data_IF_237140984362
#
_entry.id   IF_237140984362
#
_cell.length_a   1.000
_cell.length_b   1.000
_cell.length_c   1.000
_cell.angle_alpha   90.00
_cell.angle_beta   90.00
_cell.angle_gamma   90.00
#
_symmetry.space_group_name_H-M   'P 1'
#
loop_
_entity.id
_entity.type
_entity.pdbx_description
1 polymer ?
#
# COMPACT_ATOMS: atom_id res chain seq x y z
N UNK A 1 -0.68 -46.23 -4.56
CA UNK A 1 -1.19 -45.20 -5.67
C UNK A 1 -1.06 -44.38 -4.22
N UNK A 2 -0.64 -43.07 -4.08
CA UNK A 2 -0.81 -41.37 -3.52
C UNK A 2 -1.16 -40.86 -4.65
N UNK A 3 -2.44 -40.71 -3.93
CA UNK A 3 -3.52 -39.25 -5.11
C UNK A 3 -2.32 -37.76 -4.97
N UNK A 4 -1.94 -36.97 -6.25
CA UNK A 4 -1.33 -35.87 -6.31
C UNK A 4 -2.04 -35.01 -5.52
N UNK A 5 -1.41 -34.50 -4.31
CA UNK A 5 -2.34 -33.22 -4.11
C UNK A 5 -2.79 -32.14 -4.63
N UNK A 6 -3.97 -31.71 -5.20
CA UNK A 6 -4.19 -30.90 -5.93
C UNK A 6 -4.12 -29.92 -5.12
N UNK A 7 -2.93 -28.70 -5.61
CA UNK A 7 -2.53 -27.69 -5.42
C UNK A 7 -3.60 -26.65 -5.44
N UNK A 8 -4.85 -26.43 -4.21
CA UNK A 8 -5.31 -25.26 -4.66
C UNK A 8 -4.94 -23.98 -4.92
N UNK A 9 -5.43 -23.85 -5.88
CA UNK A 9 -5.15 -21.78 -6.24
C UNK A 9 -5.54 -21.29 -5.29
N UNK A 10 -4.83 -21.24 -4.27
CA UNK A 10 -5.67 -20.41 -2.95
C UNK A 10 -6.16 -18.89 -3.52
N UNK A 11 -7.15 -18.59 -3.80
CA UNK A 11 -7.51 -17.07 -4.57
C UNK A 11 -7.03 -16.29 -2.84
N UNK A 12 -5.79 -15.93 -4.03
CA UNK A 12 -4.82 -14.63 -3.26
C UNK A 12 -5.55 -13.28 -2.74
N UNK A 13 -6.82 -12.59 -3.26
CA UNK A 13 -7.29 -12.00 -3.52
C UNK A 13 -8.92 -12.24 -2.41
N UNK A 14 -8.51 -11.58 -1.39
CA UNK A 14 -10.31 -11.71 -0.54
C UNK A 14 -11.11 -9.97 -0.33
N UNK A 15 -12.17 -10.39 -0.73
CA UNK A 15 -13.25 -8.93 -0.75
C UNK A 15 -13.83 -9.34 0.35
N UNK A 16 -13.64 -8.26 0.90
CA UNK A 16 -14.62 -7.90 2.38
C UNK A 16 -15.42 -6.94 1.70
N UNK A 17 -16.69 -7.55 2.09
CA UNK A 17 -18.13 -7.00 1.51
C UNK A 17 -18.10 -6.23 0.10
N UNK A 18 -17.85 -7.41 -0.64
CA UNK A 18 -17.69 -6.64 -2.42
C UNK A 18 -18.61 -5.78 -2.53
N UNK A 19 -19.81 -6.26 -2.32
CA UNK A 19 -21.17 -5.43 -2.99
C UNK A 19 -21.14 -3.64 -2.39
N UNK A 20 -20.53 -3.65 -1.20
CA UNK A 20 -20.01 -2.13 -0.54
C UNK A 20 -18.69 -1.37 -1.26
N UNK A 21 -17.90 -2.61 -1.16
CA UNK A 21 -16.80 -1.94 -1.54
C UNK A 21 -17.04 -1.03 -3.03
N UNK A 22 -17.85 -1.75 -4.23
CA UNK A 22 -17.93 -1.48 -5.30
C UNK A 22 -18.73 -0.23 -5.51
N UNK A 23 -19.37 -0.04 -4.54
CA UNK A 23 -20.50 0.56 -4.59
C UNK A 23 -20.13 2.22 -4.02
N UNK A 24 -19.55 1.50 -3.03
CA UNK A 24 -18.46 3.10 -2.49
C UNK A 24 -17.32 3.77 -3.49
N UNK A 25 -16.80 3.03 -4.05
CA UNK A 25 -16.36 3.27 -5.16
C UNK A 25 -16.62 3.43 -6.41
N UNK A 26 -17.65 3.01 -6.93
CA UNK A 26 -18.23 3.37 -7.93
C UNK A 26 -18.82 4.83 -7.78
N UNK A 27 -19.14 5.14 -6.24
CA UNK A 27 -19.78 6.54 -6.20
C UNK A 27 -18.80 7.76 -5.86
N UNK A 28 -17.78 7.34 -5.36
CA UNK A 28 -16.62 7.75 -5.30
C UNK A 28 -15.97 8.34 -6.69
N UNK A 29 -15.79 7.34 -7.66
CA UNK A 29 -15.18 7.75 -9.26
C UNK A 29 -16.69 8.69 -9.89
N UNK A 30 -17.89 8.40 -9.73
CA UNK A 30 -18.81 9.34 -10.39
C UNK A 30 -18.88 10.50 -9.95
N UNK A 31 -18.43 10.92 -8.98
CA UNK A 31 -18.67 12.25 -8.35
C UNK A 31 -16.76 12.85 -8.58
N UNK A 32 -15.87 11.97 -8.72
CA UNK A 32 -14.34 12.57 -9.23
C UNK A 32 -14.12 13.87 -10.22
N UNK A 33 -15.15 15.02 -10.22
CA UNK A 33 -14.94 15.92 -11.49
C UNK A 33 -13.55 16.21 -11.50
N UNK A 34 -12.78 16.08 -10.50
CA UNK A 34 -11.58 17.16 -10.46
C UNK A 34 -10.43 15.73 -10.82
N UNK A 35 -10.84 14.19 -10.80
CA UNK A 35 -9.62 13.41 -10.36
C UNK A 35 -8.95 13.40 -9.87
N UNK A 36 -8.69 13.78 -8.33
CA UNK A 36 -8.66 13.66 -7.18
C UNK A 36 -8.63 12.48 -6.73
N UNK A 37 -9.79 11.88 -6.54
CA UNK A 37 -10.09 10.26 -6.38
C UNK A 37 -9.49 9.22 -6.97
N UNK A 38 -9.47 9.40 -8.75
CA UNK A 38 -7.80 8.41 -9.15
C UNK A 38 -7.31 8.70 -8.98
N UNK A 39 -6.29 10.31 -8.89
CA UNK A 39 -5.51 10.13 -8.18
C UNK A 39 -4.81 9.50 -7.05
N UNK A 40 -5.56 9.58 -6.14
CA UNK A 40 -5.52 8.65 -4.76
C UNK A 40 -5.49 7.53 -4.74
N UNK A 41 -6.56 6.58 -5.79
CA UNK A 41 -6.54 5.45 -5.56
C UNK A 41 -5.28 4.83 -6.57
N UNK A 42 -4.91 5.90 -7.32
CA UNK A 42 -3.35 5.32 -7.84
C UNK A 42 -2.12 5.43 -6.94
N UNK A 43 -2.34 6.59 -6.24
CA UNK A 43 -1.43 6.41 -4.97
C UNK A 43 -1.36 5.47 -4.17
N UNK A 44 -2.75 5.53 -4.14
CA UNK A 44 -2.40 4.17 -2.66
C UNK A 44 -2.23 2.70 -3.43
N UNK A 45 -2.50 2.60 -4.37
CA UNK A 45 -2.34 1.35 -5.38
C UNK A 45 -0.40 1.09 -5.33
N UNK A 46 0.39 2.09 -5.75
CA UNK A 46 1.21 2.02 -5.64
C UNK A 46 2.28 1.76 -4.42
N UNK A 47 1.46 2.78 -3.54
CA UNK A 47 2.03 2.91 -2.14
C UNK A 47 1.90 0.80 -1.55
N UNK A 48 0.85 0.00 -1.70
CA UNK A 48 0.61 -1.00 -1.64
C UNK A 48 1.60 -2.32 -2.48
N UNK A 49 1.89 -1.56 -3.57
CA UNK A 49 2.59 -2.14 -4.83
C UNK A 49 3.98 -2.10 -3.85
N UNK A 50 4.81 -1.03 -3.00
CA UNK A 50 5.81 -1.10 -1.85
C UNK A 50 5.82 -2.13 -0.79
N UNK A 51 4.64 -2.40 -0.15
CA UNK A 51 4.53 -3.46 0.60
C UNK A 51 4.57 -4.85 0.24
N UNK A 52 4.05 -4.83 -1.09
CA UNK A 52 4.31 -6.28 -1.46
C UNK A 52 5.40 -6.86 -2.37
N UNK A 53 6.02 -5.72 -3.17
CA UNK A 53 7.75 -5.80 -3.37
C UNK A 53 8.35 -6.22 -1.87
N UNK A 54 8.28 -5.31 -0.32
CA UNK A 54 9.21 -5.98 0.72
C UNK A 54 8.77 -7.29 0.89
N UNK A 55 7.55 -7.44 1.09
CA UNK A 55 6.95 -8.88 1.34
C UNK A 55 7.81 -9.75 0.45
N UNK A 56 7.30 -9.51 -0.93
CA UNK A 56 8.13 -10.26 -1.71
C UNK A 56 10.07 -10.92 -2.05
N UNK A 57 10.32 -9.74 -1.71
CA UNK A 57 11.86 -9.76 -1.54
C UNK A 57 12.06 -10.56 0.22
N UNK A 58 11.43 -10.30 1.20
CA UNK A 58 12.05 -10.59 2.74
C UNK A 58 11.07 -12.25 2.61
N UNK A 59 10.32 -12.88 2.12
CA UNK A 59 9.86 -14.12 2.18
C UNK A 59 9.56 -15.25 0.78
N UNK A 60 10.23 -14.45 -0.15
CA UNK A 60 10.12 -15.09 -1.77
C UNK A 60 8.76 -15.59 -2.05
N UNK A 61 7.40 -15.08 -1.26
CA UNK A 61 6.32 -15.54 -1.84
C UNK A 61 4.99 -14.40 -1.94
N UNK A 62 4.21 -14.03 -2.58
CA UNK A 62 3.03 -13.15 -2.66
C UNK A 62 2.23 -13.41 -1.57
N UNK A 63 2.04 -12.11 -0.76
CA UNK A 63 1.25 -12.16 0.12
C UNK A 63 -0.49 -12.19 -0.38
N UNK A 64 -0.99 -12.64 1.07
CA UNK A 64 -2.19 -12.52 0.40
C UNK A 64 -2.96 -10.87 0.78
N UNK A 65 -3.91 -10.66 -0.47
CA UNK A 65 -4.04 -9.57 -0.03
C UNK A 65 -5.49 -9.49 0.25
N UNK A 66 -5.98 -8.57 1.23
CA UNK A 66 -8.03 -8.24 1.43
C UNK A 66 -8.18 -6.82 1.13
N UNK A 67 -8.93 -6.93 0.41
CA UNK A 67 -9.60 -5.68 -0.16
C UNK A 67 -11.25 -5.15 0.35
N UNK A 68 -11.58 -3.85 1.21
CA UNK A 68 -12.13 -3.52 2.04
C UNK A 68 -12.76 -2.20 1.43
N UNK A 69 -13.97 -1.68 2.08
CA UNK A 69 -13.97 -0.49 1.53
C UNK A 69 -13.06 0.53 1.98
N UNK A 70 -12.50 0.48 3.31
CA UNK A 70 -11.38 1.09 3.77
C UNK A 70 -9.95 0.96 3.17
N UNK A 71 -9.52 0.60 2.04
CA UNK A 71 -8.44 0.04 1.71
C UNK A 71 -8.09 -1.18 1.54
N UNK A 72 -6.86 -1.51 0.87
CA UNK A 72 -6.24 -2.82 0.75
C UNK A 72 -5.23 -2.99 1.72
N UNK A 73 -5.52 -4.24 2.30
CA UNK A 73 -5.13 -4.48 3.46
C UNK A 73 -4.11 -5.84 3.45
N UNK A 74 -2.70 -6.07 3.66
CA UNK A 74 -2.15 -7.06 3.57
C UNK A 74 -1.79 -8.05 4.74
N UNK A 75 -2.96 -9.21 4.23
CA UNK A 75 -2.50 -10.32 5.59
C UNK A 75 -1.48 -11.23 5.68
N UNK A 76 -0.71 -10.87 6.84
CA UNK A 76 0.31 -11.44 7.24
C UNK A 76 -0.21 -12.41 7.71
N UNK A 77 0.03 -13.83 7.04
CA UNK A 77 -0.37 -15.20 7.71
C UNK A 77 0.27 -15.36 8.99
N UNK A 78 -0.04 -14.90 9.94
CA UNK A 78 1.17 -14.81 11.27
C UNK A 78 2.37 -15.64 11.44
N UNK A 79 2.95 -15.11 10.36
CA UNK A 79 4.34 -15.31 10.41
C UNK A 79 5.14 -14.87 11.81
N UNK A 80 5.98 -15.37 12.61
CA UNK A 80 6.72 -14.34 13.90
C UNK A 80 7.64 -14.08 12.66
N UNK A 81 7.29 -12.52 13.07
CA UNK A 81 8.26 -11.52 12.08
C UNK A 81 9.68 -10.97 12.95
N UNK A 82 10.48 -10.24 12.85
CA UNK A 82 11.61 -9.92 13.58
C UNK A 82 11.31 -8.84 13.34
N UNK A 83 11.73 -7.53 14.86
CA UNK A 83 11.82 -6.01 14.34
C UNK A 83 11.99 -5.73 12.91
N UNK A 84 13.57 -6.37 12.35
CA UNK A 84 13.77 -5.85 11.10
C UNK A 84 12.95 -6.23 9.88
N UNK A 85 12.59 -7.58 9.85
CA UNK A 85 11.07 -7.59 8.40
C UNK A 85 9.93 -6.53 9.07
N UNK A 86 9.77 -6.38 9.91
CA UNK A 86 8.43 -5.20 10.50
C UNK A 86 8.72 -4.14 10.43
N UNK A 87 10.05 -3.54 10.34
CA UNK A 87 10.03 -1.92 10.39
C UNK A 87 10.20 -1.47 8.45
N UNK A 88 11.16 -2.90 8.11
CA UNK A 88 11.39 -3.22 6.51
C UNK A 88 9.84 -2.93 5.85
N UNK A 89 9.32 -3.67 5.90
CA UNK A 89 7.80 -4.05 5.41
C UNK A 89 7.03 -2.96 5.77
N UNK A 90 6.94 -2.30 6.78
CA UNK A 90 5.86 -0.68 7.35
C UNK A 90 6.64 0.44 6.82
N UNK A 91 8.00 0.25 6.36
CA UNK A 91 8.10 1.60 5.92
C UNK A 91 8.42 1.68 4.49
N UNK A 92 7.97 0.28 3.80
CA UNK A 92 7.88 0.24 2.20
C UNK A 92 7.03 0.90 1.89
N UNK A 93 5.82 0.90 1.91
CA UNK A 93 4.35 1.80 1.44
C UNK A 93 5.01 3.22 1.28
N UNK A 94 5.47 4.28 2.76
CA UNK A 94 5.25 5.22 3.05
C UNK A 94 6.61 5.52 1.84
N UNK A 95 7.53 4.67 1.80
CA UNK A 95 9.19 5.18 1.23
C UNK A 95 8.68 4.99 -0.27
N UNK A 96 7.86 4.25 -0.76
CA UNK A 96 6.96 3.67 -1.93
C UNK A 96 6.64 5.43 -2.94
N UNK A 97 5.69 5.79 -1.85
CA UNK A 97 5.20 7.13 -2.42
C UNK A 97 5.99 8.26 -1.96
N UNK A 98 7.08 8.59 -1.27
CA UNK A 98 8.50 9.50 -1.37
C UNK A 98 9.28 9.54 -2.55
N UNK A 99 9.76 8.04 -3.01
CA UNK A 99 10.41 7.72 -3.94
C UNK A 99 9.48 8.32 -5.31
N UNK A 100 8.15 7.71 -5.67
CA UNK A 100 7.37 8.51 -6.53
C UNK A 100 7.35 10.19 -6.79
N UNK A 101 6.90 10.52 -5.52
CA UNK A 101 6.95 12.16 -5.71
C UNK A 101 8.20 12.60 -6.14
N UNK A 102 9.18 12.56 -4.92
CA UNK A 102 10.86 12.59 -5.35
C UNK A 102 11.17 12.62 -7.43
N UNK A 103 10.93 11.45 -7.98
CA UNK A 103 11.35 11.19 -8.74
C UNK A 103 10.22 12.27 -10.03
N UNK A 104 9.28 11.97 -9.44
CA UNK A 104 8.42 12.85 -10.78
C UNK A 104 8.62 14.14 -10.82
N UNK A 105 8.86 14.83 -9.25
CA UNK A 105 9.44 16.39 -9.23
C UNK A 105 10.47 16.40 -9.85
N UNK A 106 11.96 15.51 -9.18
CA UNK A 106 12.56 15.55 -10.21
C UNK A 106 12.72 15.82 -11.54
N UNK A 107 11.98 14.38 -12.63
CA UNK A 107 11.87 15.09 -14.15
C UNK A 107 10.81 16.00 -14.59
N UNK A 108 10.22 16.42 -13.38
CA UNK A 108 9.31 17.99 -13.94
C UNK A 108 10.30 19.10 -13.88
N UNK A 109 11.51 18.99 -12.96
CA UNK A 109 12.29 19.58 -13.00
C UNK A 109 13.60 19.66 -14.36
N UNK A 110 13.99 18.70 -14.19
CA UNK A 110 14.99 18.19 -15.04
C UNK A 110 14.06 18.66 -16.82
N UNK A 111 13.72 18.36 -16.67
CA UNK A 111 12.82 18.29 -18.38
C UNK A 111 11.69 19.54 -18.49
N UNK A 112 11.71 20.74 -17.33
CA UNK A 112 11.32 21.60 -17.70
C UNK A 112 9.68 21.84 -17.93
N UNK A 113 8.89 20.59 -17.96
CA UNK A 113 7.99 19.95 -18.42
C UNK A 113 6.77 20.06 -17.14
N UNK A 114 6.36 21.35 -16.67
CA UNK A 114 5.51 21.96 -15.70
C UNK A 114 4.09 21.08 -15.63
N UNK A 115 3.76 20.73 -15.52
CA UNK A 115 2.02 20.45 -15.23
C UNK A 115 1.27 20.52 -13.79
N UNK A 116 -0.02 20.87 -13.89
CA UNK A 116 -1.07 21.00 -12.80
C UNK A 116 -1.10 19.72 -12.17
N UNK A 117 -1.49 18.70 -13.17
CA UNK A 117 -1.40 17.04 -12.94
C UNK A 117 -0.14 16.28 -12.14
N UNK A 118 1.08 16.95 -12.47
CA UNK A 118 1.92 16.36 -12.03
C UNK A 118 2.14 16.73 -10.39
N UNK A 119 1.77 17.90 -10.26
CA UNK A 119 2.07 18.51 -8.61
C UNK A 119 1.03 17.80 -7.99
N UNK A 120 -0.08 17.47 -8.73
CA UNK A 120 -1.06 16.97 -7.91
C UNK A 120 -0.60 15.63 -7.68
N UNK A 121 -0.04 14.76 -8.64
CA UNK A 121 0.11 13.56 -8.02
C UNK A 121 1.33 13.52 -7.33
N UNK A 122 2.09 14.11 -7.58
CA UNK A 122 3.71 14.51 -6.19
C UNK A 122 2.70 14.50 -4.76
N UNK A 123 2.09 15.77 -4.98
CA UNK A 123 1.62 15.72 -3.33
C UNK A 123 0.27 15.06 -2.81
N UNK A 124 -0.54 14.49 -3.68
CA UNK A 124 -1.21 13.12 -3.66
C UNK A 124 -0.38 11.90 -2.78
N UNK A 125 0.97 11.56 -3.37
CA UNK A 125 2.04 10.51 -2.91
C UNK A 125 2.72 11.51 -1.52
N UNK A 126 3.01 12.37 -1.57
CA UNK A 126 3.19 12.90 -0.05
C UNK A 126 2.53 12.59 0.82
N UNK A 127 0.85 13.00 1.06
CA UNK A 127 0.00 13.42 1.47
C UNK A 127 -0.29 11.46 2.05
N UNK A 128 -0.52 10.36 1.23
CA UNK A 128 -1.00 9.29 1.48
C UNK A 128 0.56 8.71 2.35
N UNK A 129 1.79 8.89 2.27
CA UNK A 129 3.08 8.60 2.65
C UNK A 129 2.74 9.05 4.06
N UNK A 130 2.79 10.54 4.24
CA UNK A 130 2.66 11.50 5.63
C UNK A 130 1.61 10.66 6.14
N UNK A 131 0.23 10.31 5.70
CA UNK A 131 -1.02 10.15 6.66
C UNK A 131 -0.85 8.85 7.25
N UNK A 132 0.38 7.67 6.07
CA UNK A 132 0.44 6.42 6.79
C UNK A 132 1.68 6.51 7.84
N UNK A 133 2.38 7.37 7.74
CA UNK A 133 3.19 7.32 9.11
C UNK A 133 2.75 7.61 10.27
N UNK A 134 1.80 8.31 10.51
CA UNK A 134 1.09 8.51 11.90
C UNK A 134 0.99 7.12 12.66
N UNK A 135 1.32 7.40 13.83
CA UNK A 135 1.66 6.47 14.63
C UNK A 135 0.44 5.52 15.02
N UNK A 136 -0.67 5.91 14.58
CA UNK A 136 -2.02 5.29 14.96
C UNK A 136 -2.18 3.68 14.31
N UNK A 137 -3.00 2.96 14.81
CA UNK A 137 -3.33 1.49 13.86
C UNK A 137 -4.58 2.49 13.01
N UNK A 138 -4.73 1.82 12.25
CA UNK A 138 -4.00 0.67 11.37
C UNK A 138 -3.07 0.97 10.42
N UNK A 139 -2.33 2.23 10.83
CA UNK A 139 -1.18 2.75 9.64
C UNK A 139 -0.34 2.19 9.86
N UNK A 140 1.23 2.20 8.43
CA UNK A 140 2.20 1.62 8.74
C UNK A 140 3.18 2.53 9.63
N UNK A 141 2.62 3.72 10.53
CA UNK A 141 3.51 4.73 11.54
C UNK A 141 3.72 3.36 12.67
N UNK A 142 2.18 2.94 13.25
CA UNK A 142 2.29 2.44 14.27
C UNK A 142 3.16 0.92 14.14
N UNK A 143 3.05 0.46 12.88
CA UNK A 143 3.95 -0.51 12.87
C UNK A 143 5.37 -0.51 12.62
N UNK A 144 5.92 0.66 12.30
CA UNK A 144 7.22 0.72 12.67
C UNK A 144 7.31 1.73 14.14
N UNK A 145 6.63 2.39 14.83
CA UNK A 145 6.91 2.58 16.00
C UNK A 145 7.03 1.00 17.08
N UNK A 146 5.92 0.59 17.05
CA UNK A 146 6.00 -1.04 17.39
C UNK A 146 7.11 -1.77 16.97
N UNK A 147 7.63 -1.84 16.15
CA UNK A 147 8.87 -2.01 16.08
C UNK A 147 10.41 -1.82 16.36
N UNK A 148 10.25 -0.65 16.69
CA UNK A 148 11.09 0.30 17.22
C UNK A 148 11.42 0.33 19.22
N UNK A 149 10.03 0.51 19.33
CA UNK A 149 9.92 0.63 20.86
C UNK A 149 9.62 -0.82 21.32
N UNK A 150 9.75 -1.73 20.84
CA UNK A 150 9.00 -3.32 21.08
C UNK A 150 10.35 -3.26 22.51
N UNK A 151 10.37 -3.07 23.56
CA UNK A 151 11.37 -3.83 24.41
C UNK A 151 10.91 -5.15 24.55
N UNK A 152 12.01 -5.87 24.64
CA UNK A 152 12.04 -7.88 25.02
C UNK A 152 11.15 -7.92 26.31
N UNK A 153 9.67 -8.33 26.62
CA UNK A 153 9.23 -8.42 27.85
C UNK A 153 10.03 -10.05 27.93
#
# INVERSE_FOLDING_TARGET
MTRPKRCRLRRRLHLRWPCLTLFLLTLALLFDSTGTVRTGLCCAALHECGHIAAYAFLWHRLPMLELSPFGICLRLRGQPMTRREQLILSAAGPLTNLLCAGLLLFFMERFACWSFSGYRFAACHLLVGAVNLLPLPPLDGAGIVSAVFRHRL
#
